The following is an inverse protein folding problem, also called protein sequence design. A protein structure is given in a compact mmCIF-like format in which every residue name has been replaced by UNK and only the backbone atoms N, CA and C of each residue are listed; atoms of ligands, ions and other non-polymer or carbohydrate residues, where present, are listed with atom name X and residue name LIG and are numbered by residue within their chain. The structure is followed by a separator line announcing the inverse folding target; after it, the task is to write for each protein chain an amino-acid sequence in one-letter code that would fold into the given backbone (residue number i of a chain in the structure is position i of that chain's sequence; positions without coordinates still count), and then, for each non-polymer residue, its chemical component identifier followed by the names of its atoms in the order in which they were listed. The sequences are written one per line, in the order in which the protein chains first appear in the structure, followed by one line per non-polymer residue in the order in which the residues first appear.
data_IF_772853980006
#
_entry.id   IF_772853980006
#
_cell.length_a   1.000
_cell.length_b   1.000
_cell.length_c   1.000
_cell.angle_alpha   90.00
_cell.angle_beta   90.00
_cell.angle_gamma   90.00
#
_symmetry.space_group_name_H-M   'P 1'
#
loop_
_entity.id
_entity.type
_entity.pdbx_description
1 polymer ?
#
# COMPACT_ATOMS: atom_id res chain seq x y z
N UNK A 1 8.61 -31.44 14.66
CA UNK A 1 7.48 -30.42 15.04
C UNK A 1 6.82 -29.63 14.40
N UNK A 2 5.29 -29.83 14.89
CA UNK A 2 4.36 -29.66 14.22
C UNK A 2 3.82 -27.81 14.55
N UNK A 3 4.42 -26.70 14.76
CA UNK A 3 4.13 -25.50 14.71
C UNK A 3 2.73 -25.04 13.92
N UNK A 4 2.12 -24.98 14.61
CA UNK A 4 0.29 -24.36 13.87
C UNK A 4 0.64 -23.63 12.50
N UNK A 5 -0.13 -24.03 11.56
CA UNK A 5 -0.10 -23.64 10.06
C UNK A 5 1.12 -23.77 9.13
N UNK A 6 2.00 -24.65 9.63
CA UNK A 6 3.21 -25.19 9.13
C UNK A 6 2.84 -25.83 7.56
N UNK A 7 1.86 -27.05 7.76
CA UNK A 7 1.53 -27.28 6.74
C UNK A 7 1.20 -26.60 6.00
N UNK A 8 0.33 -25.53 5.68
CA UNK A 8 -0.42 -24.97 4.49
C UNK A 8 0.61 -24.67 3.97
N UNK A 9 1.95 -23.70 4.74
CA UNK A 9 3.02 -23.40 4.16
C UNK A 9 3.93 -24.27 3.01
N UNK A 10 4.11 -25.47 3.44
CA UNK A 10 4.83 -26.62 3.20
C UNK A 10 3.78 -27.47 1.73
N UNK A 11 2.46 -27.16 1.62
CA UNK A 11 1.63 -27.59 0.07
C UNK A 11 1.54 -26.91 0.01
N UNK A 12 1.56 -24.97 0.17
CA UNK A 12 2.03 -23.88 -0.76
C UNK A 12 3.70 -24.18 -1.57
N UNK A 13 4.09 -24.39 -1.43
CA UNK A 13 5.73 -25.09 -1.63
C UNK A 13 5.77 -26.03 -2.37
N UNK A 14 4.84 -27.21 -2.14
CA UNK A 14 4.62 -28.12 -2.95
C UNK A 14 4.07 -27.64 -4.48
N UNK A 15 2.80 -26.96 -4.20
CA UNK A 15 2.27 -26.60 -5.47
C UNK A 15 2.79 -25.78 -6.28
N UNK A 16 3.95 -25.39 -5.61
CA UNK A 16 5.32 -24.24 -6.84
C UNK A 16 5.86 -25.75 -7.87
N UNK A 17 5.81 -26.70 -7.81
CA UNK A 17 6.23 -27.93 -8.77
C UNK A 17 5.34 -28.38 -9.50
N UNK A 18 3.86 -27.18 -9.41
CA UNK A 18 2.91 -27.38 -11.01
C UNK A 18 3.55 -25.88 -11.56
N UNK A 19 3.67 -24.97 -11.05
CA UNK A 19 4.11 -23.81 -11.88
C UNK A 19 4.88 -23.70 -12.87
N UNK A 20 4.28 -23.46 -13.82
CA UNK A 20 4.80 -23.06 -15.73
C UNK A 20 6.79 -22.83 -15.43
N UNK A 21 7.57 -22.07 -14.00
CA UNK A 21 8.68 -21.91 -13.88
C UNK A 21 9.36 -23.60 -13.52
N UNK A 22 8.91 -24.50 -12.44
CA UNK A 22 9.02 -25.86 -12.60
C UNK A 22 8.96 -26.72 -13.34
N UNK A 23 8.22 -26.43 -14.25
CA UNK A 23 7.97 -27.61 -15.59
C UNK A 23 8.76 -27.30 -16.67
N UNK A 24 9.79 -25.69 -17.19
CA UNK A 24 10.39 -25.43 -17.92
C UNK A 24 11.66 -25.86 -17.71
N UNK A 25 11.62 -26.22 -16.75
CA UNK A 25 12.86 -26.37 -16.21
C UNK A 25 14.24 -25.86 -16.50
N UNK A 26 15.49 -26.12 -16.44
CA UNK A 26 16.88 -25.16 -16.37
C UNK A 26 16.88 -24.11 -15.30
N UNK A 27 17.12 -23.01 -16.24
CA UNK A 27 17.40 -21.82 -15.60
C UNK A 27 15.99 -21.40 -14.74
N UNK A 28 15.03 -21.65 -15.09
CA UNK A 28 13.41 -21.42 -14.47
C UNK A 28 13.17 -21.93 -12.96
N UNK A 29 13.58 -23.74 -13.24
CA UNK A 29 13.60 -24.10 -11.92
C UNK A 29 14.67 -23.71 -10.70
N UNK A 30 15.80 -23.27 -11.54
CA UNK A 30 16.86 -22.75 -10.73
C UNK A 30 16.82 -21.93 -9.78
N UNK A 31 15.90 -20.97 -10.54
CA UNK A 31 15.35 -19.49 -10.08
C UNK A 31 14.51 -20.19 -8.85
N UNK A 32 13.25 -20.60 -9.27
CA UNK A 32 12.35 -21.03 -7.88
C UNK A 32 13.06 -21.67 -7.47
N UNK A 33 13.85 -22.67 -7.06
CA UNK A 33 14.32 -22.99 -6.06
C UNK A 33 14.99 -22.25 -5.26
N UNK A 34 15.59 -20.98 -5.75
CA UNK A 34 16.06 -20.50 -5.03
C UNK A 34 15.83 -19.46 -3.87
N UNK A 35 14.81 -19.04 -4.94
CA UNK A 35 13.49 -18.22 -4.18
C UNK A 35 12.91 -18.96 -2.77
N UNK A 36 12.15 -20.71 -2.99
CA UNK A 36 12.12 -21.48 -2.08
C UNK A 36 12.91 -21.20 -1.02
N UNK A 37 14.26 -21.84 -1.14
CA UNK A 37 15.58 -21.85 -0.41
C UNK A 37 15.47 -20.35 0.69
N UNK A 38 15.53 -18.97 -0.38
CA UNK A 38 15.44 -17.98 0.78
C UNK A 38 14.23 -18.08 1.42
N UNK A 39 13.46 -18.28 1.07
CA UNK A 39 12.12 -18.12 2.03
C UNK A 39 12.08 -18.89 3.17
N UNK A 40 12.97 -20.07 3.33
CA UNK A 40 13.04 -21.79 3.87
C UNK A 40 14.01 -21.00 5.26
N UNK A 41 15.55 -20.10 4.49
CA UNK A 41 16.26 -19.55 5.46
C UNK A 41 15.59 -18.35 6.45
N UNK A 42 14.92 -17.55 5.52
CA UNK A 42 14.44 -16.40 6.20
C UNK A 42 13.38 -16.70 7.61
N UNK A 43 12.61 -17.77 6.94
CA UNK A 43 11.69 -18.03 8.34
C UNK A 43 12.74 -19.02 9.48
N UNK A 44 13.72 -19.60 8.91
CA UNK A 44 14.16 -20.15 10.14
C UNK A 44 14.87 -19.03 11.38
N UNK A 45 15.38 -18.19 10.50
CA UNK A 45 16.13 -17.05 11.54
C UNK A 45 15.02 -15.98 11.78
N UNK A 46 13.86 -15.73 11.13
CA UNK A 46 12.63 -14.72 11.89
C UNK A 46 11.95 -15.21 12.50
N UNK A 47 11.43 -15.67 13.41
CA UNK A 47 10.35 -16.12 14.06
C UNK A 47 8.99 -15.28 13.95
N UNK A 48 9.06 -14.06 13.64
CA UNK A 48 8.08 -13.37 13.68
C UNK A 48 7.36 -13.48 12.04
N UNK A 49 8.39 -13.17 10.80
CA UNK A 49 8.26 -13.41 9.71
C UNK A 49 7.71 -15.34 9.67
N UNK A 50 8.33 -15.81 10.21
CA UNK A 50 7.61 -17.26 10.12
C UNK A 50 6.51 -17.12 10.66
N UNK A 51 5.68 -17.20 11.44
CA UNK A 51 4.38 -16.57 11.69
C UNK A 51 3.51 -16.05 10.63
N UNK A 52 3.91 -15.19 10.15
CA UNK A 52 3.35 -14.54 9.37
C UNK A 52 2.62 -14.89 7.60
N UNK A 53 4.41 -15.84 7.91
CA UNK A 53 3.97 -17.07 6.20
C UNK A 53 3.40 -17.85 6.39
N UNK A 54 3.26 -18.46 7.75
CA UNK A 54 2.26 -19.53 8.02
C UNK A 54 0.91 -19.25 7.79
N UNK A 55 0.36 -17.64 8.44
CA UNK A 55 -0.99 -17.61 8.25
C UNK A 55 -1.77 -16.84 7.24
N UNK A 56 -0.57 -16.55 6.19
CA UNK A 56 -0.80 -16.04 5.09
C UNK A 56 -0.91 -17.29 4.16
N UNK A 57 -0.31 -18.69 4.46
CA UNK A 57 -0.54 -19.82 3.64
C UNK A 57 -1.92 -20.65 3.99
N UNK A 58 -2.20 -20.26 5.35
CA UNK A 58 -3.93 -20.65 5.55
C UNK A 58 -5.13 -19.89 5.40
N UNK A 59 -4.71 -18.42 5.11
CA UNK A 59 -5.63 -17.45 4.90
C UNK A 59 -6.99 -18.17 3.58
N UNK A 60 -8.27 -17.52 4.09
CA UNK A 60 -9.19 -17.95 2.95
C UNK A 60 -9.19 -17.29 1.61
N UNK A 61 -8.39 -17.89 0.97
CA UNK A 61 -7.94 -17.21 -0.61
C UNK A 61 -9.46 -17.34 -1.39
N UNK A 62 -9.72 -16.28 -1.99
CA UNK A 62 -11.29 -16.01 -2.62
C UNK A 62 -11.17 -17.14 -3.45
N UNK A 63 -9.89 -17.41 -4.43
CA UNK A 63 -10.26 -18.41 -4.87
C UNK A 63 -8.93 -19.52 -5.11
N UNK A 64 -9.66 -20.80 -5.27
CA UNK A 64 -8.59 -22.25 -5.20
C UNK A 64 -7.46 -21.88 -5.96
N UNK A 65 -6.93 -21.35 -6.69
CA UNK A 65 -5.62 -21.47 -7.57
C UNK A 65 -4.49 -20.24 -7.12
N UNK A 66 -4.84 -19.37 -6.32
CA UNK A 66 -4.19 -18.46 -5.54
C UNK A 66 -2.55 -18.79 -4.60
N UNK A 67 -2.02 -19.75 -5.22
CA UNK A 67 -1.01 -20.85 -4.30
C UNK A 67 0.42 -19.70 -5.26
N UNK A 68 0.28 -19.99 -6.11
CA UNK A 68 0.89 -18.69 -7.07
C UNK A 68 1.20 -17.61 -6.46
N UNK A 69 0.42 -16.54 -6.74
CA UNK A 69 0.24 -15.23 -6.28
C UNK A 69 0.50 -14.67 -4.45
N UNK A 70 0.47 -15.91 -3.79
CA UNK A 70 0.57 -15.76 -2.12
C UNK A 70 2.03 -16.14 -2.18
N UNK A 71 2.83 -17.26 -2.86
CA UNK A 71 4.25 -17.37 -2.76
C UNK A 71 4.83 -15.90 -3.27
N UNK A 72 4.88 -15.49 -4.36
CA UNK A 72 5.02 -13.71 -4.71
C UNK A 72 4.85 -13.13 -3.73
N UNK A 73 3.92 -12.48 -3.11
CA UNK A 73 3.35 -11.95 -2.18
C UNK A 73 4.21 -12.21 -0.77
N UNK A 74 4.23 -12.98 -0.33
CA UNK A 74 5.64 -13.73 0.65
C UNK A 74 7.12 -13.39 0.50
N UNK A 75 6.80 -12.99 -0.58
CA UNK A 75 8.35 -13.15 -0.88
C UNK A 75 8.91 -11.41 -0.54
N UNK A 76 7.88 -10.48 -0.75
CA UNK A 76 7.93 -9.58 0.01
C UNK A 76 8.50 -9.74 0.93
N UNK A 77 8.06 -9.64 2.08
CA UNK A 77 7.80 -10.10 3.60
C UNK A 77 9.17 -11.02 3.88
N UNK A 78 9.86 -11.79 2.78
CA UNK A 78 11.25 -12.39 2.77
C UNK A 78 12.21 -11.33 2.54
N UNK A 79 12.16 -10.48 1.64
CA UNK A 79 12.82 -9.40 1.10
C UNK A 79 13.08 -7.87 2.13
N UNK A 80 11.30 -7.72 2.71
CA UNK A 80 11.83 -6.86 3.81
C UNK A 80 12.80 -7.83 5.00
N UNK A 81 12.85 -8.31 5.81
CA UNK A 81 13.11 -9.42 6.65
C UNK A 81 14.84 -9.62 6.16
N UNK A 82 15.30 -9.52 4.98
CA UNK A 82 16.34 -9.81 4.28
C UNK A 82 17.36 -8.89 4.55
N UNK A 83 16.29 -7.54 4.13
CA UNK A 83 16.78 -6.01 3.68
C UNK A 83 17.05 -5.62 5.87
N UNK A 84 16.29 -6.24 6.47
CA UNK A 84 17.08 -5.88 7.99
C UNK A 84 17.85 -6.97 8.18
N UNK A 85 17.99 -7.62 8.08
CA UNK A 85 19.17 -8.68 8.22
C UNK A 85 20.53 -8.11 7.77
N UNK A 86 20.51 -8.05 6.40
CA UNK A 86 21.58 -7.95 5.92
C UNK A 86 22.13 -6.43 5.56
N UNK A 87 21.09 -5.45 6.23
CA UNK A 87 21.81 -3.97 6.33
C UNK A 87 22.96 -3.77 7.45
N UNK A 88 24.00 -3.31 6.68
CA UNK A 88 25.01 -2.66 7.93
C UNK A 88 24.71 -1.57 8.37
N UNK A 89 24.19 -0.46 8.37
CA UNK A 89 23.71 1.11 8.65
C UNK A 89 21.95 1.18 8.00
N UNK A 90 21.23 2.35 8.67
CA UNK A 90 20.26 3.19 8.80
C UNK A 90 19.78 3.06 7.23
N UNK A 91 21.25 3.72 6.55
CA UNK A 91 21.13 4.43 5.28
C UNK A 91 21.12 3.23 4.14
N UNK A 92 21.93 2.17 4.42
CA UNK A 92 21.79 0.76 3.22
C UNK A 92 20.29 0.41 3.64
N UNK A 93 19.51 0.15 4.79
CA UNK A 93 18.34 0.10 5.29
C UNK A 93 17.06 0.69 4.78
N UNK A 94 17.43 2.01 4.58
CA UNK A 94 16.60 3.16 3.96
C UNK A 94 16.75 2.54 2.64
N UNK A 95 17.27 2.76 1.68
CA UNK A 95 17.57 2.77 0.56
C UNK A 95 17.18 1.15 0.05
N UNK A 96 18.03 0.12 0.27
CA UNK A 96 16.96 -1.22 0.34
C UNK A 96 15.49 -1.20 0.38
N UNK A 97 14.74 -0.96 1.51
CA UNK A 97 13.39 -0.39 2.20
C UNK A 97 12.61 -0.19 0.85
N UNK A 98 13.24 0.91 0.54
CA UNK A 98 12.29 2.10 -0.28
C UNK A 98 12.35 1.40 -1.57
N UNK A 99 13.35 1.26 -2.01
CA UNK A 99 13.31 0.24 -3.84
C UNK A 99 12.44 -0.71 -3.62
N UNK A 100 12.71 -1.73 -2.40
CA UNK A 100 11.82 -2.87 -2.31
C UNK A 100 10.05 -1.67 -2.39
N UNK A 101 9.67 -1.01 -1.81
CA UNK A 101 8.63 -0.81 -1.41
C UNK A 101 8.11 -0.07 -2.94
N UNK A 102 8.93 0.46 -3.68
CA UNK A 102 8.62 1.19 -5.06
C UNK A 102 8.04 -0.06 -6.04
N UNK A 103 9.01 -1.43 -5.60
CA UNK A 103 8.72 -2.58 -6.82
C UNK A 103 7.73 -3.20 -6.36
N UNK A 104 7.45 -2.93 -4.93
CA UNK A 104 5.91 -4.06 -4.75
C UNK A 104 4.59 -3.15 -4.61
N UNK A 105 4.93 -1.55 -4.49
CA UNK A 105 3.63 -0.38 -5.21
C UNK A 105 3.14 -1.29 -7.11
N UNK A 106 4.42 -1.32 -7.78
CA UNK A 106 4.22 -1.52 -8.49
C UNK A 106 3.86 -3.06 -9.21
N UNK A 107 4.18 -4.26 -8.26
CA UNK A 107 3.72 -5.30 -8.19
C UNK A 107 1.59 -5.84 -7.78
N UNK A 108 1.79 -4.72 -6.77
CA UNK A 108 0.53 -4.43 -6.42
C UNK A 108 -0.66 -3.44 -7.69
N UNK A 109 0.09 -2.68 -8.07
CA UNK A 109 -0.77 -2.61 -9.83
C UNK A 109 -1.01 -3.31 -10.91
N UNK A 110 0.30 -4.19 -10.68
CA UNK A 110 0.13 -5.21 -11.98
C UNK A 110 -0.84 -6.27 -11.69
N UNK A 111 -0.83 -6.39 -10.54
CA UNK A 111 -2.20 -7.29 -9.89
C UNK A 111 -3.56 -6.90 -10.26
N UNK A 112 -3.74 -5.64 -10.00
CA UNK A 112 -4.88 -5.61 -10.06
C UNK A 112 -5.49 -5.16 -11.39
N UNK A 113 -4.57 -4.95 -12.41
CA UNK A 113 -4.50 -5.23 -13.89
C UNK A 113 -4.91 -6.43 -14.07
N UNK A 114 -4.10 -7.13 -13.78
CA UNK A 114 -4.23 -8.69 -14.17
C UNK A 114 -5.50 -9.39 -13.78
N UNK A 115 -5.75 -8.69 -12.10
CA UNK A 115 -7.42 -9.37 -11.93
C UNK A 115 -8.70 -8.76 -12.67
N UNK A 116 -8.38 -7.29 -13.00
CA UNK A 116 -9.41 -7.14 -14.12
C UNK A 116 -9.39 -7.43 -15.24
N UNK A 117 -8.41 -8.25 -16.29
CA UNK A 117 -8.43 -8.84 -17.29
C UNK A 117 -8.86 -10.04 -17.00
N UNK A 118 -8.06 -10.64 -15.92
CA UNK A 118 -8.99 -12.33 -16.06
C UNK A 118 -10.29 -11.94 -15.24
N UNK A 119 -10.58 -11.23 -15.24
CA UNK A 119 -12.66 -10.65 -14.92
C UNK A 119 -13.53 -10.85 -15.98
N UNK A 120 -12.48 -9.75 -16.88
CA UNK A 120 -13.13 -9.78 -18.29
C UNK A 120 -13.09 -10.58 -19.00
N UNK A 121 -12.20 -11.77 -19.33
CA UNK A 121 -11.69 -12.51 -20.18
C UNK A 121 -13.56 -14.01 -19.74
N UNK A 122 -13.40 -14.25 -20.96
CA UNK A 122 -14.90 -15.42 -21.49
C UNK A 122 -14.08 -16.56 -20.99
N UNK A 123 -14.79 -17.83 -20.89
CA UNK A 123 -14.62 -18.71 -20.00
C UNK A 123 -14.34 -19.18 -19.04
N UNK A 124 -13.16 -20.17 -18.65
CA UNK A 124 -12.77 -20.20 -17.14
C UNK A 124 -11.11 -20.33 -17.91
N UNK A 125 -10.80 -19.17 -18.05
CA UNK A 125 -9.28 -18.80 -17.94
C UNK A 125 -8.49 -19.18 -16.82
N UNK A 126 -6.99 -19.74 -16.85
CA UNK A 126 -6.01 -20.07 -15.60
C UNK A 126 -5.67 -18.99 -15.07
N UNK A 127 -6.25 -18.46 -13.82
CA UNK A 127 -5.66 -17.16 -12.79
C UNK A 127 -4.42 -17.20 -13.06
N UNK A 128 -3.67 -18.08 -12.35
CA UNK A 128 -2.38 -18.39 -12.19
C UNK A 128 -1.66 -17.71 -13.35
N UNK A 129 -1.96 -18.73 -14.47
CA UNK A 129 -1.17 -18.19 -15.68
C UNK A 129 -1.25 -16.83 -16.56
N UNK A 130 -2.59 -16.27 -16.20
CA UNK A 130 -3.08 -14.68 -16.75
C UNK A 130 -1.79 -13.99 -15.33
N UNK A 131 -2.14 -14.63 -14.10
CA UNK A 131 -0.91 -13.34 -13.15
C UNK A 131 0.38 -13.27 -13.59
N UNK A 132 1.10 -14.61 -13.85
CA UNK A 132 2.38 -15.23 -13.57
C UNK A 132 2.67 -13.93 -15.50
N UNK A 133 1.80 -14.43 -16.61
CA UNK A 133 2.67 -13.74 -17.74
C UNK A 133 2.41 -11.65 -17.13
N UNK A 134 1.95 -11.65 -16.42
CA UNK A 134 1.54 -9.90 -16.34
C UNK A 134 2.78 -9.67 -15.12
N UNK A 135 2.83 -10.81 -14.37
CA UNK A 135 4.27 -10.40 -13.58
C UNK A 135 5.60 -10.74 -13.98
N UNK A 136 5.54 -11.41 -14.64
CA UNK A 136 6.48 -11.71 -15.22
C UNK A 136 7.11 -10.91 -16.19
N UNK A 137 6.44 -10.98 -17.13
CA UNK A 137 6.39 -10.18 -18.72
C UNK A 137 6.54 -8.69 -18.20
N UNK A 138 6.63 -8.08 -17.24
CA UNK A 138 6.74 -6.68 -16.18
C UNK A 138 7.63 -6.50 -15.92
N UNK A 139 8.13 -7.72 -15.28
CA UNK A 139 9.27 -7.74 -13.71
C UNK A 139 10.19 -6.73 -14.13
N UNK A 140 11.30 -7.17 -15.70
CA UNK A 140 12.59 -6.18 -15.72
C UNK A 140 12.28 -4.94 -15.90
N UNK A 141 10.63 -4.65 -16.88
CA UNK A 141 10.31 -2.89 -17.16
C UNK A 141 10.03 -2.41 -15.78
N UNK A 142 9.29 -2.97 -15.02
CA UNK A 142 9.09 -2.57 -13.86
C UNK A 142 9.73 -2.70 -12.77
N UNK A 143 10.92 -3.63 -12.49
CA UNK A 143 11.58 -3.51 -11.53
C UNK A 143 10.50 -4.10 -10.36
N UNK A 144 10.27 -5.04 -11.25
CA UNK A 144 9.18 -6.04 -10.15
C UNK A 144 9.97 -6.77 -9.28
N UNK A 145 9.81 -6.86 -7.52
CA UNK A 145 9.71 -7.70 -6.64
C UNK A 145 10.06 -9.18 -6.96
N UNK A 146 11.04 -10.20 -6.53
CA UNK A 146 10.86 -11.73 -5.95
C UNK A 146 10.51 -12.28 -7.08
N UNK A 147 10.78 -11.58 -8.64
CA UNK A 147 10.45 -12.50 -9.75
C UNK A 147 11.21 -13.71 -10.56
N UNK A 148 10.90 -13.93 -11.48
CA UNK A 148 11.36 -15.04 -11.80
C UNK A 148 12.44 -13.70 -13.15
N UNK A 149 13.94 -13.66 -13.05
CA UNK A 149 14.47 -12.81 -14.33
C UNK A 149 14.85 -12.54 -15.54
N UNK A 150 14.64 -14.25 -16.19
CA UNK A 150 14.21 -14.94 -17.72
C UNK A 150 12.88 -15.47 -17.61
N UNK A 151 11.37 -14.66 -18.77
CA UNK A 151 11.32 -15.56 -19.16
C UNK A 151 11.28 -15.01 -20.48
N UNK A 152 11.21 -16.39 -21.32
CA UNK A 152 11.15 -16.28 -22.74
C UNK A 152 9.46 -15.93 -22.63
N UNK A 153 9.10 -15.10 -23.14
CA UNK A 153 7.55 -14.42 -23.81
C UNK A 153 7.10 -15.40 -24.30
N UNK A 154 6.10 -16.21 -23.78
CA UNK A 154 5.73 -17.85 -24.22
C UNK A 154 4.08 -16.95 -24.19
N UNK A 155 3.70 -17.47 -25.27
CA UNK A 155 1.70 -16.41 -25.29
C UNK A 155 1.20 -17.42 -24.11
N UNK A 156 1.80 -17.12 -22.84
CA UNK A 156 0.44 -17.88 -21.65
C UNK A 156 -0.47 -16.95 -21.70
N UNK A 157 -1.38 -17.86 -21.08
CA UNK A 157 -2.81 -17.50 -21.03
C UNK A 157 -3.44 -16.19 -22.19
N UNK A 158 -2.81 -15.96 -23.25
CA UNK A 158 -3.17 -14.84 -24.25
C UNK A 158 -2.97 -13.70 -23.87
N UNK A 159 -2.12 -13.47 -23.08
CA UNK A 159 -1.17 -11.94 -22.91
C UNK A 159 -0.58 -12.04 -23.80
N UNK A 160 -0.76 -11.11 -24.53
CA UNK A 160 -0.16 -9.97 -25.47
C UNK A 160 1.06 -9.26 -25.38
N UNK A 161 1.80 -8.98 -25.92
CA UNK A 161 2.74 -8.17 -25.79
C UNK A 161 2.29 -6.91 -25.86
N UNK A 162 1.11 -6.61 -26.81
CA UNK A 162 0.51 -5.06 -26.82
C UNK A 162 -0.19 -4.75 -25.39
N UNK A 163 -0.93 -6.06 -24.77
CA UNK A 163 -1.66 -5.86 -23.69
C UNK A 163 -0.41 -5.52 -22.19
N UNK A 164 0.90 -6.43 -22.43
CA UNK A 164 1.73 -5.62 -21.21
C UNK A 164 2.13 -4.29 -21.22
N UNK A 165 2.47 -3.75 -22.77
CA UNK A 165 2.62 -2.28 -23.36
C UNK A 165 1.40 -1.39 -22.58
N UNK A 166 0.16 -1.82 -22.48
CA UNK A 166 -1.10 -1.04 -22.12
C UNK A 166 -0.62 -1.29 -20.28
N UNK A 167 -0.62 -2.48 -20.17
CA UNK A 167 -0.21 -2.79 -18.75
C UNK A 167 0.92 -1.80 -17.87
N UNK A 168 1.75 -2.12 -18.62
CA UNK A 168 3.13 -1.09 -18.42
C UNK A 168 2.55 0.49 -18.19
N UNK A 169 1.96 1.28 -19.43
CA UNK A 169 1.82 2.42 -19.69
C UNK A 169 0.50 2.70 -18.92
N UNK A 170 -0.11 2.09 -17.85
CA UNK A 170 -1.31 2.43 -17.24
C UNK A 170 -0.47 2.08 -16.13
N UNK A 171 0.46 1.49 -15.10
CA UNK A 171 1.26 1.61 -14.04
C UNK A 171 1.89 3.09 -14.26
N UNK A 172 2.54 3.30 -15.08
CA UNK A 172 3.12 4.50 -15.39
C UNK A 172 2.42 5.77 -15.48
N UNK A 173 1.09 5.76 -15.82
CA UNK A 173 0.35 6.71 -15.65
C UNK A 173 -0.44 6.99 -14.30
N UNK A 174 -0.64 6.03 -14.04
CA UNK A 174 -0.64 5.91 -12.10
C UNK A 174 0.06 6.44 -11.02
N UNK A 175 1.72 6.25 -11.50
CA UNK A 175 2.57 6.60 -10.59
C UNK A 175 2.66 8.45 -10.91
N UNK A 176 2.19 9.10 -11.32
CA UNK A 176 1.77 10.79 -11.41
C UNK A 176 1.45 11.30 -10.03
N UNK A 177 2.81 12.37 -9.77
CA UNK A 177 2.06 13.01 -8.64
C UNK A 177 2.11 12.07 -7.37
N UNK A 178 1.49 11.86 -6.77
CA UNK A 178 1.44 11.61 -5.41
C UNK A 178 0.99 10.09 -5.72
N UNK A 179 1.03 9.29 -6.97
CA UNK A 179 0.34 8.14 -6.87
C UNK A 179 0.92 7.26 -6.59
N UNK A 180 2.54 6.67 -7.17
CA UNK A 180 3.20 6.15 -6.40
C UNK A 180 3.46 6.05 -5.05
N UNK A 181 3.44 7.40 -4.60
CA UNK A 181 4.06 7.26 -2.81
C UNK A 181 2.75 7.18 -2.21
N UNK A 182 1.82 7.32 -2.64
CA UNK A 182 0.68 6.90 -2.00
C UNK A 182 0.49 4.83 -1.74
N UNK A 183 0.86 4.73 -2.75
CA UNK A 183 0.93 3.17 -3.25
C UNK A 183 1.88 2.49 -2.42
N UNK A 184 3.10 3.55 -1.97
CA UNK A 184 4.11 2.67 -1.32
C UNK A 184 3.82 3.13 0.07
N UNK A 185 3.29 3.74 0.62
CA UNK A 185 2.31 3.83 1.94
C UNK A 185 1.32 2.99 2.31
N UNK A 186 1.32 2.18 1.22
CA UNK A 186 0.04 0.86 1.75
C UNK A 186 0.77 -0.11 1.79
N UNK A 187 2.01 -0.50 1.80
CA UNK A 187 2.90 -1.62 1.78
C UNK A 187 3.53 -1.54 3.46
N UNK A 188 2.95 -2.13 4.10
CA UNK A 188 2.48 -2.41 5.26
C UNK A 188 4.34 -2.55 5.96
N UNK A 189 5.16 -2.76 5.22
CA UNK A 189 6.71 -3.03 5.99
C UNK A 189 7.23 -1.00 6.05
N UNK A 190 6.79 -0.49 4.96
CA UNK A 190 7.53 0.31 4.48
C UNK A 190 6.95 1.50 5.65
N UNK A 191 5.43 1.98 5.92
CA UNK A 191 4.98 2.62 6.94
C UNK A 191 5.32 2.27 8.41
N UNK A 192 5.47 1.42 8.57
CA UNK A 192 6.34 0.35 9.84
C UNK A 192 7.81 0.82 9.97
N UNK A 193 8.52 0.98 8.78
CA UNK A 193 10.34 1.57 9.14
C UNK A 193 9.55 3.23 9.04
N UNK A 194 9.15 3.70 8.46
CA UNK A 194 9.02 5.17 8.49
C UNK A 194 8.69 5.28 10.03
N UNK A 195 7.85 4.68 10.53
CA UNK A 195 7.17 5.05 12.26
C UNK A 195 8.38 4.51 12.75
N UNK A 196 9.35 3.70 12.72
CA UNK A 196 10.02 3.27 14.16
C UNK A 196 11.40 4.05 13.77
N UNK A 197 11.30 4.54 12.05
CA UNK A 197 12.74 5.96 12.03
C UNK A 197 12.55 7.55 12.80
N UNK A 198 11.29 7.83 12.57
CA UNK A 198 11.09 8.67 12.83
C UNK A 198 10.21 9.26 13.98
N UNK A 199 10.09 8.78 15.04
CA UNK A 199 9.01 8.38 15.83
C UNK A 199 7.99 9.44 16.60
N UNK A 200 9.30 10.62 16.44
CA UNK A 200 9.22 11.65 17.23
C UNK A 200 8.45 13.07 16.62
N UNK A 201 8.66 12.95 15.14
CA UNK A 201 8.17 13.73 13.71
C UNK A 201 6.67 13.45 14.06
N UNK A 202 6.47 11.41 13.49
CA UNK A 202 5.22 10.96 13.91
C UNK A 202 3.90 11.48 15.00
N UNK A 203 5.03 11.44 16.48
CA UNK A 203 3.98 11.94 17.40
C UNK A 203 3.59 13.09 17.24
N UNK A 204 4.51 14.56 16.83
CA UNK A 204 4.59 15.51 16.62
C UNK A 204 2.94 15.92 15.54
N UNK A 205 3.34 15.13 14.65
CA UNK A 205 2.14 15.07 13.37
C UNK A 205 0.68 14.33 13.82
N UNK A 206 0.63 13.46 14.58
CA UNK A 206 -0.68 13.22 15.32
C UNK A 206 -0.87 14.10 16.34
N UNK A 207 -0.24 14.82 16.96
CA UNK A 207 -1.01 16.03 17.93
C UNK A 207 -1.25 16.83 17.52
N UNK A 208 -0.63 17.33 16.36
CA UNK A 208 -0.72 18.55 15.80
C UNK A 208 -2.57 17.95 14.70
N UNK A 209 -2.97 17.13 14.29
CA UNK A 209 -3.99 16.42 13.65
C UNK A 209 -4.67 16.46 14.17
N UNK A 210 -4.85 16.19 15.51
CA UNK A 210 -5.56 15.36 17.28
C UNK A 210 -6.30 16.69 16.84
N UNK A 211 -5.33 18.38 17.47
CA UNK A 211 -6.16 18.98 17.58
C UNK A 211 -6.57 19.87 16.93
N UNK A 212 -6.34 19.46 15.29
CA UNK A 212 -7.47 19.78 14.54
C UNK A 212 -8.63 18.78 13.91
N UNK A 213 -8.72 18.31 14.36
CA UNK A 213 -9.92 17.33 15.00
C UNK A 213 -10.70 18.25 15.69
N UNK A 214 -10.28 18.01 16.61
CA UNK A 214 -10.97 19.11 18.09
C UNK A 214 -11.43 20.84 17.78
N UNK A 215 -10.53 20.94 16.76
CA UNK A 215 -10.85 22.47 16.64
C UNK A 215 -12.23 22.31 15.32
N UNK A 216 -11.95 21.07 14.26
CA UNK A 216 -13.24 20.70 14.07
C UNK A 216 -14.71 20.87 14.41
N UNK A 217 -14.64 19.75 15.67
CA UNK A 217 -15.68 19.18 16.41
C UNK A 217 -16.00 21.39 16.80
N UNK A 218 -15.52 21.94 17.76
CA UNK A 218 -15.39 22.88 17.95
C UNK A 218 -15.94 23.78 16.52
N UNK A 219 -15.82 23.75 15.64
CA UNK A 219 -16.43 24.84 14.56
C UNK A 219 -17.53 24.18 14.27
N UNK A 220 -18.25 22.86 14.44
CA UNK A 220 -19.18 22.68 14.62
C UNK A 220 -20.29 22.82 14.95
N UNK A 221 -19.76 23.32 16.50
CA UNK A 221 -20.49 23.45 17.20
C UNK A 221 -20.79 24.98 17.26
N UNK A 222 -20.05 25.42 17.18
CA UNK A 222 -19.91 27.06 17.24
C UNK A 222 -20.56 27.44 15.90
N UNK A 223 -21.07 27.01 15.04
CA UNK A 223 -21.33 27.29 13.88
C UNK A 223 -23.41 27.12 14.14
N UNK A 224 -23.40 25.80 14.92
CA UNK A 224 -24.61 25.09 15.06
C UNK A 224 -25.18 26.19 16.72
N UNK A 225 -24.30 26.82 17.26
CA UNK A 225 -24.86 28.39 18.01
C UNK A 225 -25.03 29.15 17.52
N UNK A 226 -24.48 29.71 16.17
CA UNK A 226 -24.02 30.58 15.00
C UNK A 226 -26.04 30.99 14.77
N UNK A 227 -26.10 29.55 14.10
CA UNK A 227 -27.27 29.19 13.68
C UNK A 227 -29.01 29.95 14.62
N UNK A 228 -28.25 29.30 15.69
CA UNK A 228 -29.60 29.40 16.83
C UNK A 228 -29.44 30.68 17.67
N UNK A 229 -28.47 31.61 16.82
CA UNK A 229 -28.75 33.16 17.96
C UNK A 229 -29.34 33.93 17.28
N UNK A 230 -30.20 34.28 16.22
CA UNK A 230 -31.64 34.65 16.24
C UNK A 230 -32.36 34.97 17.25
N UNK A 231 -32.25 36.40 17.44
CA UNK A 231 -32.96 36.99 18.31
C UNK A 231 -32.23 37.38 19.75
N UNK A 232 -31.02 36.77 19.54
CA UNK A 232 -30.04 36.85 21.12
C UNK A 232 -29.52 38.28 21.37
N UNK A 233 -29.01 39.09 21.87
CA UNK A 233 -28.45 40.16 22.63
C UNK A 233 -27.06 40.39 21.23
N UNK A 234 -26.90 41.48 20.70
CA UNK A 234 -25.72 41.93 19.62
C UNK A 234 -24.69 41.36 20.29
N UNK A 235 -24.26 41.51 21.38
CA UNK A 235 -22.97 41.77 21.82
C UNK A 235 -22.13 39.86 21.56
N UNK A 236 -23.20 39.14 22.52
CA UNK A 236 -23.34 37.74 22.80
C UNK A 236 -23.14 36.90 20.82
N UNK A 237 -24.44 37.41 19.94
CA UNK A 237 -24.39 37.21 18.35
C UNK A 237 -22.60 37.93 17.76
N UNK A 238 -21.92 38.81 18.26
CA UNK A 238 -21.01 39.41 17.93
C UNK A 238 -19.58 38.40 18.27
N UNK A 239 -19.93 37.98 19.40
CA UNK A 239 -19.10 37.05 19.92
C UNK A 239 -18.74 35.47 19.12
N UNK A 240 -20.20 35.16 18.99
CA UNK A 240 -20.12 33.97 18.22
C UNK A 240 -19.97 33.96 16.91
N UNK A 241 -20.21 35.39 16.26
CA UNK A 241 -19.90 35.49 15.05
C UNK A 241 -17.97 35.60 15.04
N UNK A 242 -17.26 35.72 15.64
CA UNK A 242 -15.96 36.49 15.78
C UNK A 242 -15.21 34.56 16.20
N UNK A 243 -15.79 33.57 17.10
CA UNK A 243 -15.38 32.30 16.84
C UNK A 243 -15.27 31.52 16.40
N UNK A 244 -16.68 31.71 15.45
CA UNK A 244 -16.91 30.98 13.98
C UNK A 244 -15.84 31.33 12.61
N UNK A 245 -15.99 32.74 12.84
CA UNK A 245 -14.85 32.92 11.73
C UNK A 245 -13.21 32.56 12.69
N UNK A 246 -13.01 33.05 13.42
CA UNK A 246 -11.82 32.19 13.84
C UNK A 246 -10.81 30.52 13.49
N UNK A 247 -12.49 30.40 13.89
CA UNK A 247 -12.02 28.38 13.88
C UNK A 247 -11.77 28.53 12.06
N UNK A 248 -12.53 28.88 11.48
CA UNK A 248 -13.14 28.56 9.99
C UNK A 248 -11.57 28.84 9.56
N UNK A 249 -11.02 29.60 10.13
CA UNK A 249 -9.36 29.87 9.20
C UNK A 249 -8.76 28.83 9.30
N UNK A 250 -8.91 28.07 10.46
CA UNK A 250 -7.94 26.88 10.55
C UNK A 250 -7.89 25.67 9.61
N UNK A 251 -9.26 25.81 8.85
CA UNK A 251 -9.46 25.17 7.90
C UNK A 251 -9.39 25.66 6.50
N UNK A 252 -9.02 27.20 6.12
CA UNK A 252 -9.09 27.28 4.81
C UNK A 252 -10.70 27.59 4.71
N UNK A 253 -11.90 27.77 5.78
CA UNK A 253 -13.13 27.50 4.73
C UNK A 253 -13.52 28.84 5.57
N UNK A 254 -14.27 29.97 3.74
CA UNK A 254 -14.54 30.86 3.95
C UNK A 254 -15.66 30.92 4.90
N UNK A 255 -15.68 31.96 5.11
CA UNK A 255 -17.23 32.98 6.40
C UNK A 255 -18.05 32.88 6.19
N UNK A 256 -18.10 32.64 4.74
CA UNK A 256 -19.96 32.80 3.88
C UNK A 256 -20.41 31.30 3.93
N UNK A 257 -19.37 30.10 4.39
CA UNK A 257 -20.04 29.12 4.23
C UNK A 257 -20.21 28.27 5.21
N UNK A 258 -19.69 29.05 6.74
CA UNK A 258 -19.78 28.92 8.23
C UNK A 258 -20.76 29.79 8.76
N UNK A 259 -20.61 30.90 8.19
CA UNK A 259 -21.93 31.79 9.02
C UNK A 259 -23.02 31.81 8.52
N UNK A 260 -23.99 30.72 8.14
CA UNK A 260 -25.29 30.27 7.77
C UNK A 260 -26.42 30.20 8.92
N UNK A 261 -27.27 30.42 8.23
CA UNK A 261 -28.59 30.50 9.59
C UNK A 261 -28.91 28.19 9.52
N UNK A 262 -28.24 27.71 8.98
CA UNK A 262 -28.27 26.24 8.95
C UNK A 262 -26.88 25.64 9.74
N UNK A 263 -27.20 24.39 9.87
CA UNK A 263 -25.82 23.44 10.97
C UNK A 263 -25.08 23.25 10.06
N UNK A 264 -23.62 22.60 10.01
CA UNK A 264 -23.39 22.28 8.93
C UNK A 264 -23.47 20.82 8.98
N UNK A 265 -23.57 20.71 7.95
CA UNK A 265 -24.30 19.04 7.28
C UNK A 265 -23.08 18.10 7.44
N UNK A 266 -23.20 16.94 7.65
CA UNK A 266 -22.45 15.75 8.07
C UNK A 266 -21.25 15.76 6.60
N UNK A 267 -21.73 16.20 5.56
CA UNK A 267 -21.34 16.14 4.12
C UNK A 267 -19.94 17.05 4.11
N UNK A 268 -20.04 18.69 4.71
CA UNK A 268 -19.18 19.25 4.65
C UNK A 268 -18.14 18.69 5.76
N UNK A 269 -18.54 17.97 7.03
CA UNK A 269 -18.07 17.90 8.23
C UNK A 269 -17.26 16.76 7.58
N UNK A 270 -17.30 15.45 7.16
CA UNK A 270 -16.87 14.47 6.36
C UNK A 270 -15.82 15.15 5.21
N UNK A 271 -16.22 15.88 4.91
CA UNK A 271 -15.06 16.43 3.70
C UNK A 271 -13.95 16.95 4.55
N UNK A 272 -14.07 17.94 5.28
CA UNK A 272 -12.81 18.47 6.40
C UNK A 272 -12.27 17.66 7.19
N UNK A 273 -13.22 16.70 7.67
CA UNK A 273 -11.98 15.67 8.31
C UNK A 273 -11.34 15.00 7.10
N UNK A 274 -11.79 14.53 6.12
CA UNK A 274 -11.25 13.75 4.98
C UNK A 274 -9.89 14.63 4.57
N UNK A 275 -10.11 16.27 4.64
CA UNK A 275 -8.72 16.39 4.28
C UNK A 275 -8.04 16.70 4.96
N UNK A 276 -8.06 16.64 6.42
CA UNK A 276 -7.01 16.71 7.58
C UNK A 276 -6.86 15.49 7.75
N UNK A 277 -7.04 14.42 7.43
CA UNK A 277 -6.50 12.58 7.40
C UNK A 277 -5.62 12.29 6.19
N UNK A 278 -6.27 13.49 5.03
CA UNK A 278 -5.04 13.67 3.69
C UNK A 278 -3.80 14.41 3.87
N UNK A 279 -3.94 15.41 4.80
CA UNK A 279 -2.79 16.35 5.04
C UNK A 279 -1.81 16.03 6.15
N UNK A 280 -2.57 14.82 6.93
CA UNK A 280 -2.09 14.00 8.11
C UNK A 280 -0.45 13.34 7.34
N UNK A 281 -1.38 12.58 6.34
CA UNK A 281 -0.67 11.78 5.48
C UNK A 281 0.65 12.26 4.65
N UNK A 282 0.96 14.02 4.66
CA UNK A 282 1.89 14.56 4.10
C UNK A 282 2.91 13.98 4.37
N UNK A 283 3.24 13.89 5.70
CA UNK A 283 4.71 13.80 6.63
C UNK A 283 4.96 12.53 5.90
N UNK A 284 4.51 11.32 5.70
CA UNK A 284 4.59 10.05 5.14
C UNK A 284 5.36 10.00 4.02
N UNK A 285 4.05 10.79 2.71
CA UNK A 285 4.60 11.01 1.71
C UNK A 285 6.00 12.10 1.66
N UNK A 286 6.17 13.37 2.22
CA UNK A 286 7.32 13.73 2.09
C UNK A 286 8.85 12.94 2.48
N UNK A 287 8.79 12.01 3.53
CA UNK A 287 9.66 11.46 3.71
C UNK A 287 10.26 10.24 3.12
N UNK A 288 8.70 9.65 2.20
CA UNK A 288 9.17 8.58 0.79
C UNK A 288 9.83 9.23 0.05
N UNK A 289 9.66 10.33 -0.67
CA UNK A 289 10.22 11.03 -1.47
C UNK A 289 11.52 11.36 -0.94
N UNK A 290 12.08 11.76 0.01
CA UNK A 290 13.23 12.20 0.33
C UNK A 290 14.22 11.26 0.30
N UNK A 291 13.60 9.25 0.67
CA UNK A 291 14.07 8.43 0.72
C UNK A 291 14.52 7.87 -0.47
N UNK A 292 13.65 7.90 -1.49
CA UNK A 292 14.15 7.62 -2.92
C UNK A 292 14.85 8.84 -3.43
N UNK A 293 14.59 10.25 -3.58
CA UNK A 293 15.66 10.75 -4.21
C UNK A 293 17.09 10.28 -3.30
N UNK A 294 17.23 9.68 -1.93
CA UNK A 294 18.51 8.97 -1.61
C UNK A 294 19.22 7.96 -2.37
N UNK A 295 18.34 6.88 -3.06
CA UNK A 295 18.37 5.75 -3.17
C UNK A 295 19.17 5.40 -4.61
N UNK A 296 18.64 6.89 -5.45
CA UNK A 296 19.23 7.02 -6.74
C UNK A 296 20.59 6.88 -6.47
#
# INVERSE_FOLDING_TARGET
MTEPGSAGFFSLIQKQTLSADYRAGGEMRRQLSSRVWRMIEAIDLDSELRKELFEMATAPTTCADAGAQVFNHMGIKVLASEAYALSTSGAILESRLVNLAKGAARLARVDDIARADFGSRPGNPDEVEVYLAYESGLAQRLDLPWQSEIMLHRRVAGVSAETLDTAFNTVMSMEAGDGLINDMLEQPFWEKYLRNTYPIEFRRNARQYENKTDLLDELREAQHAWARSKGRQIAQRRALKQRVQDLARHFNVDDSVVLTDEDMTDEAYGRLLNDIGYEEKQLSRRLTREALHKAV
#
